data_IF_423941259521
#
_entry.id   IF_423941259521
#
_cell.length_a   1.000
_cell.length_b   1.000
_cell.length_c   1.000
_cell.angle_alpha   90.00
_cell.angle_beta   90.00
_cell.angle_gamma   90.00
#
_symmetry.space_group_name_H-M   'P 1'
#
loop_
_entity.id
_entity.type
_entity.pdbx_description
1 polymer ?
#
# COMPACT_ATOMS: atom_id res chain seq x y z
N UNK A 1 -2.19 -3.82 8.42
CA UNK A 1 -2.99 -5.00 8.95
C UNK A 1 -2.38 -6.08 8.22
N UNK A 2 -2.46 -7.05 8.67
CA UNK A 2 -2.17 -8.06 7.99
C UNK A 2 -3.21 -8.96 7.32
N UNK A 3 -3.06 -8.29 6.17
CA UNK A 3 -4.71 -8.83 5.27
C UNK A 3 -4.03 -9.24 3.94
N UNK A 4 -4.55 -10.95 3.21
CA UNK A 4 -4.17 -10.95 2.19
C UNK A 4 -4.67 -9.74 0.65
N UNK A 5 -3.98 -9.87 -0.21
CA UNK A 5 -4.33 -8.71 -1.68
C UNK A 5 -5.42 -8.10 -1.84
N UNK A 6 -6.49 -9.26 -1.97
CA UNK A 6 -7.68 -8.64 -2.35
C UNK A 6 -8.76 -8.09 -0.92
N UNK A 7 -8.18 -8.22 -0.04
CA UNK A 7 -8.84 -7.75 1.42
C UNK A 7 -8.00 -6.36 1.82
N UNK A 8 -6.98 -6.28 1.42
CA UNK A 8 -5.97 -5.34 1.97
C UNK A 8 -6.29 -4.05 0.59
N UNK A 9 -6.69 -4.40 -0.70
CA UNK A 9 -7.06 -3.86 -1.53
C UNK A 9 -8.74 -2.84 -1.47
N UNK A 10 -9.27 -3.47 -0.63
CA UNK A 10 -10.58 -3.76 -0.74
C UNK A 10 -11.07 -2.16 0.80
N UNK A 11 -9.75 -2.77 1.58
CA UNK A 11 -9.22 -1.52 3.23
C UNK A 11 -8.82 -0.54 2.38
N UNK A 12 -8.35 -0.10 1.49
CA UNK A 12 -7.89 0.88 0.78
C UNK A 12 -8.57 1.54 0.03
N UNK A 13 -9.49 0.85 -0.94
CA UNK A 13 -10.47 1.80 -0.96
C UNK A 13 -11.81 2.41 -0.23
N UNK A 14 -12.25 1.79 0.99
CA UNK A 14 -12.61 2.14 1.73
C UNK A 14 -12.18 3.06 2.57
N UNK A 15 -10.81 2.94 3.30
CA UNK A 15 -9.88 4.14 3.66
C UNK A 15 -10.14 5.28 2.51
N UNK A 16 -9.63 5.46 1.60
CA UNK A 16 -9.93 6.35 0.36
C UNK A 16 -11.01 6.81 0.53
N UNK A 17 -12.16 6.27 0.60
CA UNK A 17 -13.79 6.49 0.43
C UNK A 17 -14.55 7.57 1.98
N UNK A 18 -13.54 7.29 3.29
CA UNK A 18 -13.51 7.93 4.23
C UNK A 18 -13.07 9.29 4.23
N UNK A 19 -11.73 9.52 3.29
CA UNK A 19 -11.11 10.67 3.46
C UNK A 19 -12.16 11.94 2.98
N UNK A 20 -12.53 13.18 3.36
CA UNK A 20 -13.48 14.41 3.27
C UNK A 20 -12.59 15.14 2.09
N UNK A 21 -13.18 15.91 0.89
CA UNK A 21 -12.73 16.43 0.39
C UNK A 21 -11.68 17.25 0.41
N UNK A 22 -10.60 17.04 -0.22
CA UNK A 22 -9.08 18.00 0.26
C UNK A 22 -8.52 17.69 1.25
N UNK A 23 -8.65 16.63 1.87
CA UNK A 23 -7.90 15.46 2.73
C UNK A 23 -6.88 14.48 2.23
N UNK A 24 -6.24 14.26 2.66
CA UNK A 24 -5.36 13.58 2.47
C UNK A 24 -4.80 11.43 3.48
N UNK A 25 -4.62 10.80 2.54
CA UNK A 25 -4.54 9.39 3.11
C UNK A 25 -3.09 9.45 2.68
N UNK A 26 -2.61 8.94 3.75
CA UNK A 26 -1.23 7.97 4.03
C UNK A 26 -1.10 6.47 4.40
N UNK A 27 -0.59 5.66 3.21
CA UNK A 27 -0.69 4.20 3.47
C UNK A 27 1.25 3.87 3.99
N UNK A 28 1.57 2.89 5.04
CA UNK A 28 2.61 2.84 4.79
C UNK A 28 2.59 1.44 5.05
N UNK A 29 3.51 0.70 4.78
CA UNK A 29 3.85 -1.06 4.66
C UNK A 29 4.83 -1.43 4.38
N UNK A 30 5.44 -2.95 4.60
CA UNK A 30 6.72 -3.69 4.27
C UNK A 30 6.89 -4.11 2.82
N UNK A 31 7.83 -3.52 1.93
CA UNK A 31 8.15 -3.75 0.81
C UNK A 31 8.59 -5.40 0.43
N UNK A 32 8.26 -5.63 -0.74
CA UNK A 32 8.75 -7.30 -0.98
C UNK A 32 10.04 -7.67 -0.81
N UNK A 33 10.65 -6.42 -1.00
CA UNK A 33 12.30 -6.63 -0.69
C UNK A 33 12.87 -6.84 0.91
N UNK A 34 12.08 -6.74 1.38
CA UNK A 34 12.27 -6.77 3.40
C UNK A 34 12.31 -8.03 3.35
N UNK A 35 11.87 -9.45 2.56
CA UNK A 35 12.06 -10.90 2.33
C UNK A 35 13.63 -11.01 1.60
N UNK A 36 14.07 -10.12 1.32
CA UNK A 36 15.63 -10.82 0.59
C UNK A 36 16.90 -9.66 1.73
N UNK A 37 16.30 -9.19 3.22
CA UNK A 37 16.88 -8.56 4.08
C UNK A 37 17.75 -9.91 4.88
N UNK A 38 18.81 -9.68 5.70
CA UNK A 38 18.55 -10.59 6.85
C UNK A 38 17.97 -10.34 7.74
N UNK A 39 16.99 -9.47 8.10
CA UNK A 39 15.69 -9.48 8.87
C UNK A 39 15.35 -10.84 8.80
N UNK A 40 15.04 -11.12 9.77
CA UNK A 40 14.32 -12.44 9.73
C UNK A 40 12.55 -12.39 10.21
N UNK A 41 12.03 -12.06 8.94
CA UNK A 41 10.54 -11.63 8.18
C UNK A 41 9.82 -13.07 8.12
N UNK A 42 8.60 -13.30 8.73
CA UNK A 42 8.11 -14.45 8.21
C UNK A 42 8.02 -13.99 6.79
N UNK A 43 7.87 -15.46 5.93
CA UNK A 43 8.01 -15.68 4.41
C UNK A 43 6.54 -15.80 4.15
N UNK A 44 5.50 -14.61 3.72
CA UNK A 44 4.61 -14.09 3.41
C UNK A 44 4.61 -13.11 2.36
N UNK A 45 4.38 -13.47 1.23
CA UNK A 45 4.48 -12.70 -0.04
C UNK A 45 3.31 -11.64 0.29
N UNK A 46 1.98 -12.59 0.20
CA UNK A 46 0.49 -11.45 0.17
C UNK A 46 0.55 -10.47 1.24
N UNK A 47 1.41 -10.73 2.56
CA UNK A 47 1.46 -9.30 3.63
C UNK A 47 2.26 -8.37 3.22
N UNK A 48 3.25 -8.46 2.12
CA UNK A 48 4.17 -7.15 1.52
C UNK A 48 2.91 -6.63 0.20
N UNK A 49 3.85 -5.43 0.02
CA UNK A 49 3.00 -4.59 -1.14
C UNK A 49 4.18 -3.56 -1.40
N UNK A 50 3.92 -2.90 -3.22
CA UNK A 50 4.29 -1.88 -3.48
C UNK A 50 4.05 -0.31 -2.97
N UNK A 51 4.27 0.25 -3.20
CA UNK A 51 3.51 1.74 -2.99
C UNK A 51 2.85 2.15 -4.61
N UNK A 52 3.56 1.52 -5.85
CA UNK A 52 3.14 1.36 -6.53
C UNK A 52 1.13 0.45 -6.98
N UNK A 53 1.44 -0.53 -6.35
CA UNK A 53 0.16 -1.28 -5.81
C UNK A 53 -0.76 -0.90 -5.10
N UNK A 54 -0.77 0.75 -3.90
CA UNK A 54 -1.54 0.96 -3.66
C UNK A 54 -2.15 1.96 -4.34
N UNK A 55 -1.07 2.78 -5.18
CA UNK A 55 -1.42 4.32 -5.79
C UNK A 55 -2.48 3.18 -7.06
N UNK A 56 -2.41 1.65 -7.86
CA UNK A 56 -3.08 1.82 -8.75
C UNK A 56 -4.61 1.10 -8.17
N UNK A 57 -4.84 1.28 -7.24
CA UNK A 57 -6.31 0.92 -6.27
C UNK A 57 -7.34 2.11 -5.97
N UNK A 58 -6.57 3.50 -6.09
CA UNK A 58 -7.33 4.57 -6.08
C UNK A 58 -7.84 5.25 -7.46
N UNK A 59 -8.57 5.85 -7.76
CA UNK A 59 -9.11 6.51 -8.87
C UNK A 59 -8.59 7.61 -9.26
N UNK A 60 -7.75 7.63 -10.11
CA UNK A 60 -6.51 8.65 -11.05
C UNK A 60 -7.44 9.68 -11.09
N UNK A 61 -8.86 9.67 -11.08
CA UNK A 61 -9.80 11.22 -11.19
C UNK A 61 -10.38 11.87 -9.99
N UNK A 62 -10.01 11.10 -8.62
CA UNK A 62 -10.18 11.58 -7.57
C UNK A 62 -8.93 11.98 -6.41
N UNK A 63 -8.03 11.48 -7.02
CA UNK A 63 -7.04 11.11 -6.22
C UNK A 63 -5.55 11.25 -6.72
N UNK A 64 -4.55 12.54 -6.52
CA UNK A 64 -3.27 12.77 -6.70
C UNK A 64 -2.39 12.41 -5.75
N UNK A 65 -1.61 11.35 -6.88
CA UNK A 65 -0.62 10.80 -5.97
C UNK A 65 0.63 11.91 -5.48
N UNK A 66 0.91 12.11 -4.20
CA UNK A 66 2.01 13.26 -3.90
C UNK A 66 3.27 12.69 -3.73
N UNK A 67 3.80 11.02 -3.13
CA UNK A 67 4.33 10.74 -2.63
C UNK A 67 3.91 8.76 -2.96
N UNK A 68 5.07 8.81 -4.30
CA UNK A 68 4.92 6.92 -4.28
C UNK A 68 6.61 6.45 -4.08
N UNK A 69 7.00 5.76 -2.90
CA UNK A 69 8.32 5.64 -2.33
C UNK A 69 8.84 4.28 -1.43
N UNK A 70 9.27 3.39 -2.65
CA UNK A 70 9.49 1.98 -1.85
C UNK A 70 10.92 1.70 -1.87
N UNK A 71 12.21 0.81 -1.37
CA UNK A 71 12.82 0.69 -1.55
C UNK A 71 13.62 0.74 -2.85
N UNK A 72 14.82 1.22 -3.23
CA UNK A 72 15.52 1.07 -4.39
C UNK A 72 15.39 -0.03 -5.00
N UNK A 73 15.17 -0.75 -6.09
CA UNK A 73 15.75 -2.08 -6.49
C UNK A 73 17.11 -2.40 -6.80
#
# INVERSE_FOLDING_TARGET
MHLPGPAREALHRRMAGAVRPGGRLLVVGHHPSDLETSVGRPNIPDMLFTPEQVAAVLDAAEWAILVSAGALA
#
